data_IF_243342387557
#
_entry.id   IF_243342387557
#
_cell.length_a   1.000
_cell.length_b   1.000
_cell.length_c   1.000
_cell.angle_alpha   90.00
_cell.angle_beta   90.00
_cell.angle_gamma   90.00
#
_symmetry.space_group_name_H-M   'P 1'
#
loop_
_entity.id
_entity.type
_entity.pdbx_description
1 polymer ?
#
# COMPACT_ATOMS: atom_id res chain seq x y z
N UNK A 1 -2.29 -15.83 23.18
CA UNK A 1 -2.61 -14.34 22.29
C UNK A 1 -1.44 -13.39 22.82
N UNK A 2 -0.33 -12.61 22.45
CA UNK A 2 0.60 -11.77 22.92
C UNK A 2 -0.25 -10.46 22.99
N UNK A 3 -0.75 -9.76 23.79
CA UNK A 3 -1.63 -8.26 23.80
C UNK A 3 -0.74 -7.50 23.27
N UNK A 4 -1.29 -6.74 22.18
CA UNK A 4 -0.01 -5.16 21.53
C UNK A 4 -0.52 -4.39 22.32
N UNK A 5 0.96 -3.87 22.83
CA UNK A 5 1.03 -2.53 23.24
C UNK A 5 1.37 -1.32 22.70
N UNK A 6 0.75 -0.62 22.25
CA UNK A 6 0.96 1.03 21.68
C UNK A 6 2.08 1.66 22.49
N UNK A 7 2.88 1.57 22.63
CA UNK A 7 3.51 2.76 23.57
C UNK A 7 3.96 3.73 23.29
N UNK A 8 4.31 3.99 22.21
CA UNK A 8 4.43 5.69 21.30
C UNK A 8 3.32 5.33 19.63
N UNK A 9 3.02 7.05 19.48
CA UNK A 9 2.41 7.51 18.73
C UNK A 9 3.27 8.44 17.92
N UNK A 10 3.71 8.51 16.45
CA UNK A 10 4.17 10.06 15.86
C UNK A 10 3.16 10.86 15.74
N UNK A 11 2.96 11.87 16.24
CA UNK A 11 2.29 12.75 16.12
C UNK A 11 2.93 14.24 15.06
N UNK A 12 2.47 15.14 14.64
CA UNK A 12 2.44 16.33 14.14
C UNK A 12 2.25 17.37 14.99
N UNK A 13 1.39 17.24 15.63
CA UNK A 13 1.00 18.27 17.22
C UNK A 13 0.49 17.13 18.14
N UNK A 14 0.00 18.20 19.10
CA UNK A 14 -0.25 17.27 20.23
C UNK A 14 -1.88 17.21 19.90
N UNK A 15 -1.82 15.54 20.89
CA UNK A 15 -3.02 15.09 20.75
C UNK A 15 -3.60 14.86 22.24
N UNK A 16 -4.50 15.89 22.75
CA UNK A 16 -4.58 15.72 24.46
C UNK A 16 -5.11 14.14 24.73
N UNK A 17 -5.67 13.33 23.88
CA UNK A 17 -6.35 11.78 24.24
C UNK A 17 -4.96 11.20 24.48
N UNK A 18 -3.57 11.09 23.94
CA UNK A 18 -2.36 10.52 23.81
C UNK A 18 -1.77 10.34 25.31
N UNK A 19 -1.46 11.74 25.68
CA UNK A 19 -0.93 12.29 26.70
C UNK A 19 0.29 11.58 26.29
N UNK A 20 1.15 10.92 27.15
CA UNK A 20 2.94 10.82 27.00
C UNK A 20 3.15 9.47 25.48
N UNK A 21 2.22 9.29 25.19
CA UNK A 21 2.09 7.98 24.33
C UNK A 21 2.32 8.88 22.98
N UNK A 22 2.41 10.12 23.08
CA UNK A 22 2.54 10.68 21.78
C UNK A 22 3.77 11.62 21.89
N UNK A 23 4.43 11.16 20.81
CA UNK A 23 5.97 11.77 20.35
C UNK A 23 6.01 12.58 19.67
N UNK A 24 6.75 13.74 19.09
CA UNK A 24 6.45 14.60 17.36
C UNK A 24 7.80 14.56 16.50
N UNK A 25 8.86 13.56 17.81
CA UNK A 25 10.22 12.91 17.12
C UNK A 25 10.52 11.78 16.82
N UNK A 26 10.50 11.26 15.59
CA UNK A 26 10.79 10.06 15.28
C UNK A 26 11.87 9.06 15.67
N UNK A 27 12.84 9.53 16.53
CA UNK A 27 14.13 9.10 16.91
C UNK A 27 13.48 8.76 18.19
N UNK A 28 12.42 9.04 19.12
CA UNK A 28 11.78 8.90 20.37
C UNK A 28 11.18 7.39 20.08
N UNK A 29 10.80 6.84 18.65
CA UNK A 29 10.63 5.55 18.87
C UNK A 29 11.62 4.82 18.25
N UNK A 30 12.48 4.96 16.83
CA UNK A 30 13.34 4.14 16.28
C UNK A 30 14.38 4.08 17.53
N UNK A 31 14.83 4.61 18.46
CA UNK A 31 15.96 4.77 19.62
C UNK A 31 15.01 3.61 20.94
N UNK A 32 13.90 3.79 20.75
CA UNK A 32 13.46 2.66 22.09
C UNK A 32 13.80 1.58 21.95
N UNK A 33 14.54 1.04 22.89
CA UNK A 33 14.64 -0.46 22.69
C UNK A 33 13.47 -1.36 23.12
N UNK A 34 12.37 -1.01 23.79
CA UNK A 34 11.37 -1.61 24.09
C UNK A 34 10.37 -1.70 22.55
N UNK A 35 10.86 -0.78 21.86
CA UNK A 35 9.83 -0.94 20.42
C UNK A 35 10.41 -2.36 19.76
N UNK A 36 9.62 -3.03 19.74
CA UNK A 36 9.82 -4.19 18.68
C UNK A 36 9.32 -4.11 17.35
N UNK A 37 8.12 -3.10 16.98
CA UNK A 37 7.53 -3.32 15.53
C UNK A 37 7.20 -2.19 15.88
N UNK A 38 6.95 -1.07 14.37
CA UNK A 38 6.58 -0.39 13.71
C UNK A 38 5.73 -0.22 12.65
N UNK A 39 4.54 0.55 13.16
CA UNK A 39 3.58 0.43 12.40
C UNK A 39 3.41 1.77 11.18
N UNK A 40 3.96 1.57 10.21
CA UNK A 40 3.85 3.03 9.59
C UNK A 40 2.82 2.84 8.65
N UNK A 41 1.88 4.42 8.64
CA UNK A 41 0.66 4.63 7.89
C UNK A 41 0.27 6.24 7.77
N UNK A 42 1.57 6.54 6.94
CA UNK A 42 1.76 8.02 6.68
C UNK A 42 1.06 8.02 4.83
N UNK A 43 1.73 7.31 4.66
CA UNK A 43 0.85 7.81 2.77
C UNK A 43 2.55 8.69 2.06
N UNK A 44 2.30 8.35 1.19
CA UNK A 44 3.34 8.82 0.17
C UNK A 44 4.62 8.57 0.10
N UNK A 45 5.86 8.84 -0.23
CA UNK A 45 7.14 8.30 -0.53
C UNK A 45 7.84 8.60 0.60
N UNK A 46 7.95 10.00 0.81
CA UNK A 46 8.50 10.53 2.16
C UNK A 46 7.85 11.33 2.86
N UNK A 47 8.37 11.24 4.10
CA UNK A 47 9.60 10.40 5.20
C UNK A 47 9.57 8.87 5.36
N UNK A 48 8.22 8.49 4.94
CA UNK A 48 7.64 7.11 5.02
C UNK A 48 8.83 6.43 4.52
N UNK A 49 9.22 6.10 3.80
CA UNK A 49 11.08 4.91 3.33
C UNK A 49 11.99 5.41 4.03
N UNK A 50 12.64 6.66 4.31
CA UNK A 50 13.69 6.45 5.17
C UNK A 50 13.13 5.92 6.52
N UNK A 51 12.07 6.42 7.15
CA UNK A 51 11.41 5.97 8.54
C UNK A 51 11.31 4.15 8.67
N UNK A 52 11.20 3.94 7.43
CA UNK A 52 10.86 2.27 7.14
C UNK A 52 12.06 1.58 7.04
N UNK A 53 13.16 2.30 6.24
CA UNK A 53 14.79 1.78 5.90
C UNK A 53 15.09 2.24 7.70
N UNK A 54 15.40 2.79 8.57
CA UNK A 54 15.91 2.95 9.92
C UNK A 54 15.29 2.41 10.68
N UNK A 55 13.80 1.92 10.80
CA UNK A 55 13.71 0.95 11.47
C UNK A 55 13.64 -0.92 11.41
N UNK A 56 13.94 -1.13 10.00
CA UNK A 56 13.75 -2.05 9.78
C UNK A 56 15.73 -2.35 9.89
N UNK A 57 16.72 -1.44 10.13
CA UNK A 57 18.06 -1.07 10.03
C UNK A 57 18.47 -1.16 11.55
N UNK A 58 17.34 -0.80 11.98
CA UNK A 58 17.48 -0.86 13.94
C UNK A 58 16.98 -2.26 14.32
N UNK A 59 16.39 -3.60 13.28
CA UNK A 59 16.36 -4.79 13.94
C UNK A 59 14.83 -4.82 14.32
N UNK A 60 14.07 -3.83 13.68
CA UNK A 60 12.61 -3.51 13.83
C UNK A 60 11.50 -3.60 13.23
N UNK A 61 10.89 -4.76 13.59
CA UNK A 61 9.62 -5.19 12.40
C UNK A 61 9.14 -4.37 11.97
N UNK A 62 8.60 -4.14 10.59
CA UNK A 62 7.62 -3.13 10.43
C UNK A 62 6.34 -3.62 9.69
N UNK A 63 5.62 -2.95 9.87
CA UNK A 63 4.29 -3.35 9.30
C UNK A 63 3.65 -1.82 8.86
N UNK A 64 3.69 -2.06 7.31
CA UNK A 64 3.02 -0.54 6.56
C UNK A 64 1.82 -1.03 5.75
N UNK A 65 1.23 0.04 5.60
CA UNK A 65 -0.07 -0.03 4.62
C UNK A 65 0.32 0.73 3.18
N UNK A 66 1.38 1.58 3.17
CA UNK A 66 2.19 2.15 2.07
C UNK A 66 2.39 1.79 0.95
N UNK A 67 1.23 1.48 -0.33
CA UNK A 67 1.50 0.98 -1.14
C UNK A 67 2.73 1.30 -2.05
N UNK A 68 2.22 3.09 -2.11
CA UNK A 68 3.51 3.95 -3.51
C UNK A 68 4.89 3.35 -2.59
N UNK A 69 5.13 3.09 -1.43
CA UNK A 69 6.76 2.91 -0.83
C UNK A 69 7.10 1.40 -1.11
N UNK A 70 6.23 0.68 -1.32
CA UNK A 70 6.29 -1.16 -1.43
C UNK A 70 6.61 -0.61 -2.86
N UNK A 71 5.45 -0.99 -3.10
CA UNK A 71 5.90 -0.53 -4.87
C UNK A 71 6.96 -0.07 -5.60
N UNK A 72 7.70 1.50 -5.11
CA UNK A 72 8.86 1.77 -5.61
C UNK A 72 10.05 0.97 -5.05
N UNK A 73 10.40 0.47 -3.62
CA UNK A 73 11.50 0.45 -3.31
C UNK A 73 10.97 -1.91 -2.49
N UNK A 74 10.64 -1.90 -2.87
CA UNK A 74 9.93 -3.43 -2.35
C UNK A 74 11.63 -4.06 -2.38
N UNK A 75 12.20 -4.29 -3.36
CA UNK A 75 13.81 -5.13 -3.57
C UNK A 75 14.69 -4.44 -2.15
N UNK A 76 14.77 -3.29 -2.00
CA UNK A 76 15.60 -2.97 -1.13
C UNK A 76 15.58 -2.76 0.23
N UNK A 77 13.67 -2.53 0.51
CA UNK A 77 13.16 -2.79 1.43
C UNK A 77 13.30 -4.52 2.21
N UNK A 78 12.99 -5.41 1.38
CA UNK A 78 13.02 -6.98 1.79
C UNK A 78 14.25 -7.14 1.84
N UNK A 79 15.58 -6.30 1.36
CA UNK A 79 17.11 -7.44 1.37
C UNK A 79 17.37 -6.71 2.95
N UNK A 80 16.96 -5.26 2.78
CA UNK A 80 17.64 -4.63 4.29
C UNK A 80 16.70 -4.98 5.65
N UNK A 81 15.28 -5.89 5.50
CA UNK A 81 15.02 -6.58 6.59
C UNK A 81 15.55 -8.07 6.96
N UNK A 82 16.07 -8.58 5.69
CA UNK A 82 16.17 -9.70 5.99
C UNK A 82 17.56 -9.98 6.30
N UNK A 83 18.71 -8.55 5.90
CA UNK A 83 20.19 -8.54 6.15
C UNK A 83 20.25 -8.10 7.76
N UNK A 84 19.02 -7.55 8.50
CA UNK A 84 18.73 -7.00 10.25
C UNK A 84 18.07 -7.84 10.92
N UNK A 85 17.56 -8.95 10.10
CA UNK A 85 16.60 -10.33 10.79
C UNK A 85 15.51 -9.11 11.38
N UNK A 86 14.77 -8.82 10.66
CA UNK A 86 13.48 -8.18 10.76
C UNK A 86 12.63 -8.45 9.83
N UNK A 87 11.04 -8.30 9.93
CA UNK A 87 10.19 -8.82 8.99
C UNK A 87 9.54 -7.15 8.78
N UNK A 88 9.56 -7.55 7.53
CA UNK A 88 8.12 -6.30 6.90
C UNK A 88 7.31 -6.65 6.49
N UNK A 89 6.04 -6.27 6.70
CA UNK A 89 4.67 -7.01 6.45
C UNK A 89 4.17 -5.55 5.89
N UNK A 90 3.35 -6.10 4.36
CA UNK A 90 2.88 -5.11 3.57
C UNK A 90 1.22 -5.45 3.29
N UNK A 91 1.10 -6.25 3.56
CA UNK A 91 -0.17 -7.39 3.03
C UNK A 91 -1.33 -6.07 3.35
N UNK A 92 -1.71 -4.99 4.09
CA UNK A 92 -2.40 -4.18 3.72
C UNK A 92 -2.15 -2.83 3.05
N UNK A 93 -1.02 -3.14 1.75
CA UNK A 93 -0.86 -2.35 0.94
C UNK A 93 -1.71 -2.67 -0.56
N UNK A 94 -2.37 -3.80 -0.60
CA UNK A 94 -2.86 -4.12 -1.79
C UNK A 94 -4.36 -4.78 -1.26
N UNK A 95 -5.42 -4.25 -1.43
CA UNK A 95 -7.13 -4.74 -0.68
C UNK A 95 -7.10 -4.30 0.43
N UNK A 96 -6.55 -3.62 1.20
CA UNK A 96 -7.05 -3.19 2.84
C UNK A 96 -6.50 -4.35 3.91
N UNK A 97 -7.79 -4.53 4.05
CA UNK A 97 -8.09 -5.61 4.57
C UNK A 97 -8.85 -6.75 4.59
N UNK A 98 -8.80 -6.86 3.07
CA UNK A 98 -8.76 -7.99 2.19
C UNK A 98 -7.41 -8.93 2.19
N UNK A 99 -7.59 -10.04 2.08
CA UNK A 99 -6.24 -11.01 2.62
C UNK A 99 -5.83 -11.61 1.26
N UNK A 100 -5.26 -10.75 0.34
CA UNK A 100 -4.89 -11.15 -1.13
C UNK A 100 -3.35 -11.51 -0.86
N UNK A 101 -3.04 -10.53 -0.47
CA UNK A 101 -1.18 -10.52 -0.11
C UNK A 101 -1.15 -12.31 0.56
N UNK A 102 -1.85 -12.19 1.64
CA UNK A 102 -1.47 -13.36 2.31
C UNK A 102 -2.13 -14.84 1.91
N UNK A 103 -2.95 -14.57 1.03
CA UNK A 103 -3.58 -15.85 0.46
C UNK A 103 -2.36 -16.15 -0.87
N UNK A 104 -2.01 -15.25 -1.63
CA UNK A 104 -1.00 -15.20 -2.45
C UNK A 104 0.29 -16.01 -1.81
N UNK A 105 1.29 -15.41 -0.64
CA UNK A 105 1.97 -16.21 0.27
C UNK A 105 1.29 -17.63 0.44
N UNK A 106 0.54 -17.84 0.52
CA UNK A 106 -0.26 -19.30 1.08
C UNK A 106 -0.36 -19.87 -0.33
N UNK A 107 -0.86 -19.77 -0.93
CA UNK A 107 -0.42 -20.61 -2.62
C UNK A 107 0.77 -21.01 -2.95
N UNK A 108 1.87 -19.91 -2.59
CA UNK A 108 3.05 -20.10 -2.82
C UNK A 108 3.70 -21.33 -2.40
N UNK A 109 3.54 -21.61 -1.12
CA UNK A 109 4.18 -22.30 -0.36
C UNK A 109 3.45 -23.69 -0.49
N UNK A 110 2.64 -24.20 -1.13
CA UNK A 110 1.62 -25.48 -1.66
C UNK A 110 1.75 -25.62 -3.35
N UNK A 111 1.33 -24.91 -4.06
CA UNK A 111 1.38 -24.70 -5.43
C UNK A 111 2.36 -23.40 -6.02
N UNK A 112 2.65 -23.67 -7.60
CA UNK A 112 3.21 -22.16 -8.21
C UNK A 112 2.24 -21.85 -8.78
N UNK A 113 2.18 -20.10 -8.45
CA UNK A 113 1.38 -19.34 -9.28
C UNK A 113 1.53 -19.28 -10.27
N UNK A 114 0.67 -19.58 -11.71
CA UNK A 114 0.93 -18.97 -12.77
C UNK A 114 1.08 -17.65 -13.41
N UNK A 115 -0.21 -16.92 -12.92
CA UNK A 115 -0.84 -16.01 -13.44
C UNK A 115 -1.73 -15.13 -12.14
N UNK A 116 -1.56 -13.63 -12.04
CA UNK A 116 -2.09 -12.79 -10.88
C UNK A 116 -3.12 -11.71 -12.29
N UNK A 117 -4.49 -12.14 -11.74
CA UNK A 117 -5.14 -11.24 -12.24
C UNK A 117 -6.30 -10.91 -11.97
N UNK A 118 -6.98 -9.57 -12.35
CA UNK A 118 -8.65 -9.26 -11.53
C UNK A 118 -8.73 -7.86 -11.58
N UNK A 119 -9.76 -7.22 -11.00
CA UNK A 119 -10.40 -6.05 -11.07
C UNK A 119 -10.02 -5.71 -9.59
N UNK A 120 -9.10 -4.92 -9.86
CA UNK A 120 -8.54 -4.10 -8.61
C UNK A 120 -8.48 -2.54 -7.65
N UNK A 121 -9.56 -1.54 -8.68
CA UNK A 121 -9.95 -0.74 -8.11
C UNK A 121 -11.02 -0.13 -8.50
N UNK A 122 -11.81 0.47 -7.34
CA UNK A 122 -13.63 0.20 -7.26
C UNK A 122 -13.50 1.58 -8.09
N UNK A 123 -13.03 2.66 -8.30
CA UNK A 123 -13.63 3.58 -9.10
C UNK A 123 -13.24 3.63 -10.37
N UNK A 124 -12.50 2.82 -11.33
CA UNK A 124 -12.51 2.65 -12.60
C UNK A 124 -13.21 1.25 -12.74
N UNK A 125 -13.78 0.13 -11.68
CA UNK A 125 -14.87 -0.72 -12.12
C UNK A 125 -16.23 0.28 -12.10
N UNK A 126 -16.33 1.26 -11.23
CA UNK A 126 -17.73 2.16 -11.44
C UNK A 126 -17.57 2.86 -12.46
N UNK A 127 -17.13 3.51 -13.03
CA UNK A 127 -16.77 4.07 -14.03
C UNK A 127 -17.34 2.74 -15.27
N UNK A 128 -16.11 2.13 -15.44
CA UNK A 128 -16.65 1.36 -16.76
C UNK A 128 -18.04 0.75 -16.29
N UNK A 129 -18.38 0.10 -15.62
CA UNK A 129 -19.65 -0.23 -15.67
C UNK A 129 -21.02 0.52 -15.96
N UNK A 130 -20.85 1.68 -15.49
CA UNK A 130 -21.50 2.70 -15.86
C UNK A 130 -21.67 3.37 -16.81
N UNK A 131 -20.77 3.22 -18.12
CA UNK A 131 -20.41 3.34 -19.40
C UNK A 131 -21.22 2.21 -19.83
N UNK A 132 -20.53 1.21 -19.86
CA UNK A 132 -21.02 0.69 -20.27
C UNK A 132 -22.83 -0.04 -20.20
N UNK A 133 -23.27 0.22 -19.11
CA UNK A 133 -24.53 -0.19 -18.97
C UNK A 133 -25.56 0.97 -19.30
N UNK A 134 -25.53 2.02 -19.36
CA UNK A 134 -26.05 3.47 -19.40
C UNK A 134 -25.44 3.98 -20.84
N UNK A 135 -24.46 3.93 -21.39
CA UNK A 135 -24.24 4.29 -22.65
C UNK A 135 -23.56 5.72 -21.88
N UNK A 136 -23.27 6.05 -20.72
CA UNK A 136 -23.35 7.49 -20.54
C UNK A 136 -21.64 7.93 -21.03
N UNK A 137 -21.26 8.86 -21.05
CA UNK A 137 -19.78 9.58 -21.55
C UNK A 137 -19.01 9.32 -19.89
N UNK A 138 -17.48 9.18 -19.98
CA UNK A 138 -16.87 9.09 -19.25
C UNK A 138 -16.54 10.76 -18.24
N UNK A 139 -16.52 11.65 -19.23
CA UNK A 139 -16.62 12.58 -17.46
C UNK A 139 -18.39 13.10 -17.26
N UNK A 140 -18.79 12.56 -17.35
CA UNK A 140 -20.15 12.61 -16.63
C UNK A 140 -20.33 11.78 -15.69
N UNK A 141 -19.35 10.10 -15.84
CA UNK A 141 -19.81 9.44 -15.04
C UNK A 141 -18.45 9.80 -13.86
N UNK A 142 -17.47 9.90 -14.49
CA UNK A 142 -16.49 10.63 -13.38
C UNK A 142 -17.24 11.37 -12.62
N UNK A 143 -17.67 12.43 -12.92
CA UNK A 143 -18.39 13.30 -11.94
C UNK A 143 -19.42 13.03 -10.53
N UNK A 144 -19.92 12.15 -11.52
CA UNK A 144 -20.92 11.22 -10.21
C UNK A 144 -20.14 9.99 -9.38
N UNK A 145 -19.09 9.68 -9.97
CA UNK A 145 -17.98 9.24 -8.70
C UNK A 145 -17.54 9.73 -7.67
N UNK A 146 -17.24 10.97 -8.04
CA UNK A 146 -16.43 12.02 -7.04
C UNK A 146 -17.90 12.46 -6.41
N UNK A 147 -18.89 12.65 -6.55
CA UNK A 147 -20.33 13.02 -6.00
C UNK A 147 -20.85 12.23 -5.05
N UNK A 148 -20.51 10.76 -5.72
CA UNK A 148 -20.67 9.90 -4.65
C UNK A 148 -19.61 8.78 -3.50
N UNK A 149 -18.48 9.81 -4.01
CA UNK A 149 -17.25 9.49 -3.11
C UNK A 149 -16.83 8.06 -3.72
N UNK A 150 -16.87 7.80 -4.55
CA UNK A 150 -16.05 6.75 -5.13
C UNK A 150 -15.10 7.14 -5.91
N UNK A 151 -14.46 8.56 -6.37
CA UNK A 151 -13.50 9.03 -6.87
C UNK A 151 -13.30 10.15 -6.25
N UNK A 152 -12.06 10.62 -5.69
CA UNK A 152 -11.56 11.65 -5.13
C UNK A 152 -11.33 12.92 -5.65
N UNK A 153 -11.25 14.04 -5.28
CA UNK A 153 -11.00 15.06 -6.37
C UNK A 153 -10.03 15.24 -7.54
N UNK A 154 -8.96 14.57 -7.00
CA UNK A 154 -7.90 14.34 -8.02
C UNK A 154 -7.68 12.91 -8.06
N UNK A 155 -8.36 12.03 -9.03
CA UNK A 155 -8.95 10.69 -9.33
C UNK A 155 -7.90 10.29 -10.08
N UNK A 156 -6.54 11.06 -10.30
CA UNK A 156 -5.64 10.55 -11.86
C UNK A 156 -4.61 9.26 -11.56
N UNK A 157 -4.66 9.31 -10.18
CA UNK A 157 -3.79 7.65 -10.05
C UNK A 157 -4.76 6.56 -10.19
N UNK A 158 -6.23 6.61 -9.80
CA UNK A 158 -6.93 5.72 -10.61
C UNK A 158 -7.65 5.33 -12.10
N UNK A 159 -7.36 6.76 -12.57
CA UNK A 159 -7.91 6.83 -13.95
C UNK A 159 -7.32 6.68 -14.86
N UNK A 160 -5.74 6.90 -14.85
CA UNK A 160 -4.44 6.65 -15.60
C UNK A 160 -3.95 5.26 -15.24
N UNK A 161 -4.24 4.63 -14.37
CA UNK A 161 -3.89 3.46 -13.93
C UNK A 161 -2.37 2.96 -13.46
N UNK A 162 -2.29 4.07 -12.59
CA UNK A 162 -1.10 4.26 -11.56
C UNK A 162 -1.23 3.02 -10.30
N UNK A 163 -2.37 3.63 -10.25
CA UNK A 163 -3.05 2.83 -8.43
C UNK A 163 -3.03 1.37 -8.89
N UNK A 164 -3.57 0.78 -10.45
CA UNK A 164 -3.72 -0.66 -10.27
C UNK A 164 -2.12 -1.33 -10.59
N UNK A 165 -1.49 -0.36 -11.48
CA UNK A 165 -0.13 -1.12 -11.53
C UNK A 165 0.82 -0.67 -10.48
N UNK A 166 0.80 -0.55 -9.36
CA UNK A 166 1.55 -0.57 -7.99
C UNK A 166 0.84 -1.73 -7.64
N UNK A 167 -0.92 -2.11 -7.40
CA UNK A 167 -1.12 -3.19 -6.59
C UNK A 167 -0.40 -4.39 -7.49
N UNK A 168 -0.65 -4.28 -8.52
CA UNK A 168 0.04 -5.42 -10.00
C UNK A 168 1.40 -5.99 -9.46
N UNK A 169 2.27 -4.65 -9.06
CA UNK A 169 3.38 -4.93 -9.32
C UNK A 169 3.69 -5.50 -8.10
N UNK A 170 3.32 -4.90 -6.64
CA UNK A 170 3.63 -5.49 -5.35
C UNK A 170 3.09 -7.11 -5.25
N UNK A 171 1.47 -7.54 -6.09
CA UNK A 171 0.97 -8.92 -6.14
C UNK A 171 2.15 -9.54 -7.14
N UNK A 172 2.65 -9.36 -8.52
CA UNK A 172 3.34 -9.90 -9.14
C UNK A 172 4.60 -10.35 -7.86
N UNK A 173 5.48 -9.16 -7.57
CA UNK A 173 6.44 -9.60 -6.68
C UNK A 173 6.61 -10.80 -5.63
N UNK A 174 5.25 -10.52 -4.95
CA UNK A 174 5.06 -12.01 -3.81
C UNK A 174 4.67 -13.03 -5.10
N UNK A 175 3.43 -12.97 -5.55
CA UNK A 175 3.35 -14.20 -6.48
C UNK A 175 4.55 -14.91 -7.31
N UNK A 176 5.14 -14.42 -7.79
CA UNK A 176 6.24 -14.97 -8.37
C UNK A 176 7.60 -15.13 -8.20
N UNK A 177 7.87 -14.01 -7.05
CA UNK A 177 9.19 -14.21 -6.39
C UNK A 177 9.92 -13.23 -7.06
N UNK A 178 9.35 -11.95 -7.72
CA UNK A 178 10.01 -11.21 -8.74
C UNK A 178 10.54 -9.82 -7.87
N UNK A 179 11.67 -9.02 -8.88
CA UNK A 179 11.61 -7.74 -8.07
C UNK A 179 11.18 -7.15 -9.16
N UNK A 180 10.12 -7.11 -9.81
CA UNK A 180 9.71 -5.96 -10.56
C UNK A 180 9.32 -4.47 -9.93
N UNK A 181 9.55 -3.70 -10.82
CA UNK A 181 9.65 -2.38 -10.68
C UNK A 181 8.03 -1.89 -11.23
N UNK A 182 7.17 -0.50 -10.82
CA UNK A 182 6.40 -0.15 -11.67
C UNK A 182 6.40 0.01 -13.06
N UNK A 183 7.54 0.97 -13.42
CA UNK A 183 7.81 1.07 -14.95
C UNK A 183 8.40 -0.57 -15.74
N UNK A 184 8.05 -1.69 -15.08
CA UNK A 184 8.39 -3.03 -15.50
C UNK A 184 6.69 -3.34 -16.49
N UNK A 185 6.25 -2.66 -15.52
CA UNK A 185 4.49 -2.74 -16.19
C UNK A 185 3.92 -2.40 -16.94
N UNK A 186 3.36 -2.09 -18.19
CA UNK A 186 2.31 -1.29 -18.63
C UNK A 186 1.31 -1.35 -17.83
N UNK A 187 1.05 0.21 -18.27
CA UNK A 187 -0.83 0.53 -17.99
C UNK A 187 -0.90 1.62 -18.49
N UNK A 188 -2.30 1.69 -18.59
CA UNK A 188 -3.00 1.98 -19.66
C UNK A 188 -4.04 2.90 -18.77
N UNK A 189 -4.39 4.79 -19.00
CA UNK A 189 -5.54 4.68 -18.15
C UNK A 189 -6.75 4.61 -19.32
N UNK A 190 -7.86 4.96 -18.61
CA UNK A 190 -9.43 4.73 -19.41
C UNK A 190 -9.62 6.55 -19.65
N UNK A 191 -9.21 7.35 -19.49
CA UNK A 191 -9.49 8.83 -19.92
C UNK A 191 -10.00 8.77 -21.73
N UNK A 192 -9.61 7.25 -22.65
CA UNK A 192 -9.54 7.53 -23.93
C UNK A 192 -10.81 6.78 -23.95
N UNK A 193 -11.29 6.12 -22.91
CA UNK A 193 -12.38 5.03 -23.08
C UNK A 193 -13.40 5.72 -23.70
N UNK A 194 -14.60 5.13 -25.00
CA UNK A 194 -15.63 5.64 -25.33
C UNK A 194 -16.51 4.14 -25.24
N UNK A 195 -17.92 4.90 -24.91
CA UNK A 195 -18.89 3.77 -24.72
C UNK A 195 -19.45 2.88 -26.00
#
# INVERSE_FOLDING_TARGET
>A
NRALNVKKVLVRREVPPLGETAVQDVEAILRDPDIDTVVEVLGGLHPAYEWICRALAAGKDVVTANKAVISAYYRELTALAHENGAALRCTAAVGGGIPWLVNLQRCRRVDTVTEVGGIMNGTTNFIMDAMARQGADFPAVLQRAQELGYAEADPSADIDGDDIRRKLTISANIAFDALLREEDIPAFGIRTVTG
#
